data_IF_214960040011
#
_entry.id   IF_214960040011
#
_cell.length_a   1.000
_cell.length_b   1.000
_cell.length_c   1.000
_cell.angle_alpha   90.00
_cell.angle_beta   90.00
_cell.angle_gamma   90.00
#
_symmetry.space_group_name_H-M   'P 1'
#
loop_
_entity.id
_entity.type
_entity.pdbx_description
1 polymer ?
#
# COMPACT_ATOMS: atom_id res chain seq x y z
N UNK A 1 20.08 23.25 -15.38
CA UNK A 1 20.93 22.00 -14.78
C UNK A 1 21.41 21.79 -13.05
N UNK A 2 21.55 22.86 -12.47
CA UNK A 2 22.47 22.73 -10.96
C UNK A 2 21.42 21.97 -10.06
N UNK A 3 19.78 21.73 -10.44
CA UNK A 3 19.24 21.06 -9.37
C UNK A 3 19.72 19.63 -9.23
N UNK A 4 19.58 19.01 -10.02
CA UNK A 4 19.73 17.54 -10.76
C UNK A 4 21.35 16.94 -9.94
N UNK A 5 22.40 17.89 -10.49
CA UNK A 5 23.57 17.94 -9.77
C UNK A 5 23.68 18.19 -8.26
N UNK A 6 22.73 19.08 -7.40
CA UNK A 6 22.34 19.64 -6.23
C UNK A 6 22.33 18.15 -5.12
N UNK A 7 21.48 17.82 -6.07
CA UNK A 7 20.45 16.63 -5.03
C UNK A 7 21.52 15.25 -5.21
N UNK A 8 22.25 15.09 -6.30
CA UNK A 8 23.12 13.72 -6.69
C UNK A 8 23.89 14.06 -5.55
N UNK A 9 24.89 15.29 -5.58
CA UNK A 9 25.92 15.38 -4.73
C UNK A 9 25.92 15.50 -2.88
N UNK A 10 24.24 15.94 -2.72
CA UNK A 10 23.92 16.12 -1.18
C UNK A 10 22.74 15.13 -1.09
N UNK A 11 23.33 13.90 -0.22
CA UNK A 11 22.38 13.42 0.79
C UNK A 11 21.45 13.80 0.86
N UNK A 12 21.46 14.42 2.08
CA UNK A 12 20.66 15.19 2.57
C UNK A 12 19.51 16.12 2.21
N UNK A 13 20.17 16.77 1.05
CA UNK A 13 19.07 17.49 0.43
C UNK A 13 18.32 16.38 -0.50
N UNK A 14 18.91 15.18 -0.83
CA UNK A 14 18.19 14.59 -1.97
C UNK A 14 16.65 14.05 -0.69
N UNK A 15 17.52 13.52 0.48
CA UNK A 15 16.56 12.71 1.78
C UNK A 15 15.03 14.13 2.05
N UNK A 16 15.65 15.39 2.30
CA UNK A 16 14.46 16.14 2.55
C UNK A 16 13.33 16.47 1.38
N UNK A 17 13.77 16.70 0.33
CA UNK A 17 13.11 16.87 -1.03
C UNK A 17 12.46 15.63 -1.33
N UNK A 18 12.48 14.12 -0.95
CA UNK A 18 11.83 12.86 -0.80
C UNK A 18 11.04 13.33 0.26
N UNK A 19 11.07 13.64 1.78
CA UNK A 19 10.41 13.68 2.65
C UNK A 19 9.53 14.58 2.31
N UNK A 20 9.36 15.69 1.66
CA UNK A 20 8.42 16.88 1.12
C UNK A 20 7.30 16.55 -0.10
N UNK A 21 7.53 15.37 -0.72
CA UNK A 21 7.24 15.03 -1.90
C UNK A 21 6.25 13.84 -1.09
N UNK A 22 7.14 13.37 -0.20
CA UNK A 22 6.41 11.44 0.36
C UNK A 22 5.09 12.45 1.48
N UNK A 23 5.00 13.65 1.83
CA UNK A 23 4.00 14.47 3.12
C UNK A 23 3.45 14.89 1.60
N UNK A 24 3.56 15.40 0.54
CA UNK A 24 2.30 15.78 -0.54
C UNK A 24 1.87 14.48 -1.07
N UNK A 25 2.17 13.59 -1.82
CA UNK A 25 1.79 12.38 -2.04
C UNK A 25 0.91 11.60 -0.83
N UNK A 26 1.50 11.57 0.26
CA UNK A 26 0.44 11.03 1.57
C UNK A 26 -0.77 11.90 1.40
N UNK A 27 -1.20 13.05 1.72
CA UNK A 27 -1.84 14.19 1.37
C UNK A 27 -2.96 13.48 -0.20
N UNK A 28 -2.26 13.50 -1.04
CA UNK A 28 -3.49 12.76 -1.85
C UNK A 28 -3.73 11.17 -1.95
N UNK A 29 -2.65 10.57 -0.83
CA UNK A 29 -2.99 9.32 -0.76
C UNK A 29 -4.60 9.01 0.39
N UNK A 30 -4.83 9.72 1.43
CA UNK A 30 -5.74 9.66 1.80
C UNK A 30 -7.02 10.06 0.98
N UNK A 31 -6.71 10.90 -0.03
CA UNK A 31 -7.59 10.77 -1.05
C UNK A 31 -8.68 9.75 -2.24
N UNK A 32 -7.13 8.97 -2.21
CA UNK A 32 -7.06 7.42 -2.54
C UNK A 32 -7.90 6.60 -1.99
N UNK A 33 -7.23 6.60 -0.65
CA UNK A 33 -7.81 5.66 0.14
C UNK A 33 -8.89 5.63 0.85
N UNK A 34 -9.45 6.92 0.82
CA UNK A 34 -11.22 6.94 0.64
C UNK A 34 -12.60 6.81 -0.32
N UNK A 35 -11.52 7.72 -1.10
CA UNK A 35 -12.59 7.66 -2.31
C UNK A 35 -12.39 6.50 -3.51
N UNK A 36 -11.46 5.64 -3.96
CA UNK A 36 -11.18 4.66 -4.83
C UNK A 36 -12.16 3.70 -3.95
N UNK A 37 -12.15 3.30 -3.25
CA UNK A 37 -13.44 1.91 -2.33
C UNK A 37 -14.52 2.21 -3.22
N UNK A 38 -15.29 3.29 -3.04
CA UNK A 38 -16.36 4.05 -3.09
C UNK A 38 -16.73 4.25 -4.53
N UNK A 39 -15.68 4.45 -5.41
CA UNK A 39 -15.90 4.45 -6.84
C UNK A 39 -16.19 3.06 -7.75
N UNK A 40 -15.40 2.04 -6.84
CA UNK A 40 -15.64 0.75 -7.21
C UNK A 40 -16.81 0.28 -6.58
N UNK A 41 -17.36 0.56 -5.69
CA UNK A 41 -18.76 0.17 -5.15
C UNK A 41 -20.06 0.84 -6.04
N UNK A 42 -19.82 1.97 -6.33
CA UNK A 42 -20.68 2.69 -7.63
C UNK A 42 -20.79 1.81 -8.53
N UNK A 43 -19.55 1.88 -9.07
CA UNK A 43 -19.33 1.07 -10.84
C UNK A 43 -19.71 -0.26 -10.52
N UNK A 44 -20.03 -1.01 -9.67
CA UNK A 44 -20.50 -2.21 -9.41
C UNK A 44 -21.98 -2.54 -9.37
N UNK A 45 -22.38 -1.42 -8.33
CA UNK A 45 -23.56 -1.29 -8.25
C UNK A 45 -24.45 -0.84 -9.32
N UNK A 46 -23.92 -0.24 -10.77
CA UNK A 46 -24.64 0.08 -11.93
C UNK A 46 -23.92 -1.08 -12.51
N UNK A 47 -23.23 -1.73 -12.50
CA UNK A 47 -23.09 -3.29 -13.85
C UNK A 47 -24.13 -3.96 -12.95
N UNK A 48 -24.49 -3.85 -11.68
CA UNK A 48 -25.37 -5.14 -11.21
C UNK A 48 -27.08 -4.71 -11.51
N UNK A 49 -26.99 -3.50 -11.71
CA UNK A 49 -28.24 -3.12 -12.29
C UNK A 49 -28.47 -3.35 -13.90
N UNK A 50 -27.45 -3.22 -14.20
CA UNK A 50 -27.35 -3.14 -16.02
C UNK A 50 -27.95 -4.78 -16.21
N UNK A 51 -27.24 -5.22 -16.01
CA UNK A 51 -27.37 -6.93 -15.75
C UNK A 51 -28.56 -7.54 -15.13
N UNK A 52 -29.18 -6.40 -13.92
CA UNK A 52 -30.36 -7.57 -14.13
C UNK A 52 -31.39 -6.58 -14.55
N UNK A 53 -31.68 -5.64 -15.56
CA UNK A 53 -32.28 -4.87 -16.10
C UNK A 53 -33.43 -3.90 -15.32
N UNK A 54 -32.35 -3.37 -14.16
CA UNK A 54 -33.12 -1.96 -13.20
C UNK A 54 -32.76 -0.80 -13.72
N UNK A 55 -33.52 -0.09 -13.33
CA UNK A 55 -33.56 1.58 -14.01
C UNK A 55 -32.41 1.88 -13.46
N UNK A 56 -31.50 2.56 -14.24
CA UNK A 56 -30.22 3.27 -13.80
C UNK A 56 -30.50 3.91 -12.55
N UNK A 57 -29.21 4.20 -11.73
CA UNK A 57 -29.40 5.10 -10.73
C UNK A 57 -28.97 6.45 -11.29
N UNK A 58 -30.14 7.83 -11.33
CA UNK A 58 -29.90 9.22 -10.68
C UNK A 58 -28.13 9.54 -11.18
N UNK A 59 -28.14 9.88 -11.82
CA UNK A 59 -26.68 10.52 -12.50
C UNK A 59 -26.66 11.65 -11.42
N UNK A 60 -25.91 11.05 -10.21
CA UNK A 60 -25.40 11.75 -8.69
C UNK A 60 -23.97 13.17 -9.36
N UNK A 61 -23.70 13.75 -8.75
CA UNK A 61 -22.82 15.00 -8.61
C UNK A 61 -21.50 13.93 -9.03
N UNK A 62 -20.27 14.34 -9.63
CA UNK A 62 -19.15 14.01 -10.32
C UNK A 62 -18.64 13.50 -8.90
N UNK A 63 -17.95 12.09 -8.79
CA UNK A 63 -17.37 11.65 -7.85
C UNK A 63 -16.02 10.96 -8.34
N UNK A 64 -15.29 11.23 -8.34
CA UNK A 64 -13.45 10.74 -9.00
C UNK A 64 -12.43 11.03 -7.85
N UNK A 65 -10.98 11.08 -8.04
CA UNK A 65 -9.72 11.14 -7.01
C UNK A 65 -9.87 12.64 -7.22
N UNK A 66 -10.41 13.47 -8.57
CA UNK A 66 -10.07 14.86 -8.52
C UNK A 66 -11.19 15.86 -8.00
N UNK A 67 -12.43 15.40 -8.27
CA UNK A 67 -13.78 16.14 -7.46
C UNK A 67 -14.42 15.08 -7.16
N UNK A 68 -15.30 15.93 -6.34
CA UNK A 68 -15.00 16.93 -6.25
C UNK A 68 -14.49 17.41 -4.90
N UNK A 69 -13.65 18.71 -4.73
CA UNK A 69 -12.82 19.29 -3.68
C UNK A 69 -12.92 18.89 -2.56
N UNK A 70 -11.49 18.66 -1.85
CA UNK A 70 -11.87 18.24 -0.18
C UNK A 70 -12.84 18.98 0.42
N UNK A 71 -13.76 18.26 1.28
CA UNK A 71 -14.49 19.36 2.27
C UNK A 71 -14.54 18.56 3.48
N UNK A 72 -15.02 19.75 4.57
CA UNK A 72 -15.23 18.94 6.22
C UNK A 72 -16.97 18.33 6.08
N UNK A 73 -16.53 16.99 6.46
CA UNK A 73 -17.47 16.31 6.92
C UNK A 73 -18.45 16.96 7.83
N UNK A 74 -18.35 17.92 8.60
CA UNK A 74 -19.05 18.46 9.82
C UNK A 74 -19.94 19.76 8.45
N UNK A 75 -19.33 20.75 7.79
CA UNK A 75 -19.85 21.64 7.56
C UNK A 75 -19.89 22.04 6.24
N UNK A 76 -19.51 20.87 5.63
CA UNK A 76 -19.06 21.20 4.21
C UNK A 76 -18.46 22.14 3.40
N UNK A 77 -17.47 22.92 4.38
CA UNK A 77 -16.64 23.86 3.87
C UNK A 77 -15.62 23.34 3.01
N UNK A 78 -15.60 23.59 1.76
CA UNK A 78 -14.53 23.13 0.81
C UNK A 78 -12.75 23.22 1.33
N UNK A 79 -12.41 22.78 1.26
CA UNK A 79 -10.71 23.23 1.84
C UNK A 79 -9.25 23.38 1.22
N UNK A 80 -9.17 24.59 1.20
CA UNK A 80 -8.29 25.72 0.34
C UNK A 80 -7.13 25.09 0.34
N UNK A 81 -5.85 25.13 -0.49
CA UNK A 81 -5.09 24.86 -0.54
C UNK A 81 -3.82 25.00 0.20
N UNK A 82 -3.86 26.05 1.24
CA UNK A 82 -3.46 26.41 2.72
C UNK A 82 -3.83 25.93 3.65
N UNK A 83 -4.88 25.24 3.56
CA UNK A 83 -5.30 24.52 4.55
C UNK A 83 -5.34 23.04 4.11
N UNK A 84 -4.53 22.62 3.51
CA UNK A 84 -4.23 21.33 3.02
C UNK A 84 -2.49 20.82 2.73
N UNK A 85 -1.85 21.94 3.24
CA UNK A 85 -0.65 21.80 3.33
C UNK A 85 -0.31 20.44 4.29
N UNK A 86 -0.17 19.74 3.86
CA UNK A 86 0.22 18.23 4.67
C UNK A 86 0.77 18.47 6.05
N UNK A 87 0.78 17.86 7.23
CA UNK A 87 0.99 17.88 8.84
C UNK A 87 1.07 19.44 8.96
N UNK A 88 1.82 20.42 8.72
CA UNK A 88 1.88 21.56 9.13
C UNK A 88 0.25 22.14 9.43
N UNK A 89 -0.75 22.55 8.28
CA UNK A 89 -2.05 22.73 8.26
C UNK A 89 -2.38 22.54 9.44
N UNK A 90 -2.42 21.10 9.53
CA UNK A 90 -3.10 20.40 10.62
C UNK A 90 -2.51 20.84 11.86
N UNK A 91 -1.26 21.13 11.97
CA UNK A 91 -0.80 21.62 14.01
C UNK A 91 -1.19 22.96 13.36
N UNK A 92 -1.45 24.23 12.46
CA UNK A 92 -1.52 25.26 12.71
C UNK A 92 -3.02 25.32 12.95
N UNK A 93 -3.74 24.65 12.42
CA UNK A 93 -5.05 24.37 12.73
C UNK A 93 -5.66 23.67 13.96
N UNK A 94 -4.43 23.13 14.79
CA UNK A 94 -4.51 22.65 16.21
C UNK A 94 -5.50 21.63 16.01
N UNK A 95 -5.38 20.73 14.47
CA UNK A 95 -6.24 19.38 14.43
C UNK A 95 -7.98 19.97 14.15
N UNK A 96 -8.34 21.27 13.82
CA UNK A 96 -10.05 21.66 13.31
C UNK A 96 -10.51 22.31 12.73
N UNK A 97 -11.29 22.28 12.12
CA UNK A 97 -11.40 22.92 11.15
C UNK A 97 -11.65 24.29 10.98
N UNK A 98 -11.45 25.38 9.94
CA UNK A 98 -10.96 26.74 9.86
C UNK A 98 -12.56 27.67 10.31
N UNK A 99 -13.34 26.31 9.84
CA UNK A 99 -14.90 26.85 9.36
C UNK A 99 -15.45 26.98 10.87
N UNK A 100 -16.09 25.84 11.10
CA UNK A 100 -16.96 25.40 12.07
C UNK A 100 -16.12 24.77 13.12
N UNK A 101 -14.82 24.20 13.57
CA UNK A 101 -13.86 24.09 14.37
C UNK A 101 -13.94 22.50 14.97
N UNK A 102 -14.56 22.03 14.23
CA UNK A 102 -14.60 20.37 14.19
C UNK A 102 -13.56 19.93 14.36
N UNK A 103 -13.53 19.08 15.41
CA UNK A 103 -11.96 17.96 15.02
C UNK A 103 -11.80 17.46 14.02
N UNK A 104 -10.46 17.28 13.44
CA UNK A 104 -10.26 16.49 12.11
C UNK A 104 -9.36 15.42 12.56
N UNK A 105 -9.47 14.43 12.04
CA UNK A 105 -9.26 13.04 12.21
C UNK A 105 -7.77 13.16 12.56
N UNK A 106 -6.94 12.24 12.83
CA UNK A 106 -5.74 12.19 13.45
C UNK A 106 -4.86 11.46 12.41
N UNK A 107 -5.61 10.53 11.88
CA UNK A 107 -5.61 9.39 10.37
C UNK A 107 -4.92 10.16 9.55
N UNK A 108 -5.22 11.55 8.86
CA UNK A 108 -5.06 12.13 7.90
C UNK A 108 -3.22 12.81 8.01
N UNK A 109 -2.79 13.39 9.29
CA UNK A 109 -1.25 13.71 9.63
C UNK A 109 -0.47 12.26 9.42
N UNK A 110 -1.47 11.40 10.29
CA UNK A 110 -0.50 10.02 10.03
C UNK A 110 -0.16 9.84 8.83
N UNK A 111 -1.14 9.19 8.10
CA UNK A 111 -0.70 8.83 6.62
C UNK A 111 0.46 10.00 6.00
N UNK A 112 -0.12 11.23 6.09
CA UNK A 112 0.78 11.94 5.50
C UNK A 112 2.35 11.55 5.88
N UNK A 113 2.58 11.92 7.29
CA UNK A 113 3.46 11.77 7.83
C UNK A 113 4.48 10.36 7.66
N UNK A 114 3.65 8.91 7.56
CA UNK A 114 4.09 7.87 7.29
C UNK A 114 4.42 7.66 5.98
N UNK A 115 3.97 8.63 4.86
CA UNK A 115 4.46 8.68 3.43
C UNK A 115 5.81 9.26 3.38
N UNK A 116 5.54 10.26 4.49
CA UNK A 116 6.93 11.32 4.21
C UNK A 116 7.86 10.66 4.77
N UNK A 117 7.77 10.00 5.51
CA UNK A 117 9.27 9.29 6.56
C UNK A 117 9.88 7.97 6.09
N UNK A 118 8.37 7.34 5.32
CA UNK A 118 8.91 6.01 4.42
C UNK A 118 9.75 6.59 3.12
N UNK A 119 9.36 7.94 2.30
CA UNK A 119 10.15 8.52 1.51
C UNK A 119 11.28 9.20 1.48
N UNK A 120 11.95 9.62 2.83
CA UNK A 120 12.69 10.01 3.20
C UNK A 120 13.78 8.80 3.62
N UNK A 121 13.04 7.32 4.09
CA UNK A 121 14.12 6.65 4.64
C UNK A 121 14.52 5.29 3.13
N UNK A 122 13.75 5.49 1.95
CA UNK A 122 13.67 5.24 0.60
C UNK A 122 15.27 6.27 0.13
N UNK A 123 15.22 6.75 -0.10
CA UNK A 123 16.11 8.03 -0.36
C UNK A 123 17.07 8.06 0.44
N UNK A 124 17.58 8.22 1.98
CA UNK A 124 18.41 8.01 2.21
C UNK A 124 19.09 6.23 2.41
N UNK A 125 18.48 4.99 2.21
CA UNK A 125 19.09 3.60 1.55
C UNK A 125 19.03 4.10 0.26
N UNK A 126 18.61 4.12 -0.80
CA UNK A 126 19.09 4.09 -2.10
C UNK A 126 19.98 5.06 -2.81
N UNK A 127 19.95 6.11 -1.91
CA UNK A 127 20.77 7.81 -2.53
C UNK A 127 20.11 7.93 -4.11
N UNK A 128 20.28 9.00 -4.61
CA UNK A 128 19.72 9.52 -5.79
C UNK A 128 19.99 8.42 -7.31
N UNK A 129 19.03 7.74 -7.38
CA UNK A 129 19.18 6.20 -8.14
C UNK A 129 17.69 6.43 -8.64
N UNK A 130 17.95 5.46 -9.44
CA UNK A 130 16.48 4.47 -10.48
C UNK A 130 15.97 4.03 -9.26
N UNK A 131 16.92 3.20 -8.84
CA UNK A 131 15.55 2.10 -7.72
C UNK A 131 15.21 2.77 -6.74
N UNK A 132 16.14 4.08 -6.26
CA UNK A 132 15.43 5.02 -5.24
C UNK A 132 13.86 5.58 -5.90
N UNK A 133 13.82 5.90 -6.85
CA UNK A 133 12.65 6.42 -7.42
C UNK A 133 11.48 5.06 -8.05
N UNK A 134 11.81 4.07 -8.35
CA UNK A 134 10.86 3.39 -8.61
C UNK A 134 10.50 2.59 -7.09
N UNK A 135 11.10 2.39 -5.71
CA UNK A 135 11.02 2.31 -4.63
C UNK A 135 10.10 2.96 -3.78
N UNK A 136 10.81 4.68 -4.17
CA UNK A 136 9.13 5.56 -3.75
C UNK A 136 7.45 5.17 -4.29
N UNK A 137 7.81 5.33 -5.85
CA UNK A 137 6.33 4.39 -6.26
C UNK A 137 5.38 3.35 -5.90
N UNK A 138 6.24 2.42 -5.31
CA UNK A 138 5.72 0.95 -5.07
C UNK A 138 5.61 1.25 -3.57
N UNK A 139 6.33 1.98 -2.55
CA UNK A 139 6.34 2.45 -1.38
C UNK A 139 4.91 3.16 -0.96
N UNK A 140 4.56 4.07 -2.13
CA UNK A 140 3.28 4.63 -1.98
C UNK A 140 1.93 3.64 -2.11
N UNK A 141 2.24 3.46 -3.17
CA UNK A 141 1.60 1.92 -3.39
C UNK A 141 1.00 1.34 -2.11
N UNK A 142 2.15 0.45 -1.93
CA UNK A 142 1.67 -0.44 -0.91
C UNK A 142 1.45 0.26 0.55
N UNK A 143 1.58 1.54 1.10
CA UNK A 143 0.66 2.12 1.99
C UNK A 143 -0.47 2.04 1.30
N UNK A 144 -0.82 2.73 0.51
CA UNK A 144 -2.21 3.31 0.10
C UNK A 144 -3.17 1.86 -0.11
N UNK A 145 -2.37 0.96 -0.55
CA UNK A 145 -3.31 -0.97 -0.87
C UNK A 145 -3.53 -1.21 0.66
N UNK A 146 -2.35 -0.75 2.22
CA UNK A 146 -2.25 -1.37 3.58
C UNK A 146 -3.69 -0.84 3.83
N UNK A 147 -3.58 0.32 3.62
CA UNK A 147 -4.91 1.45 4.66
C UNK A 147 -6.36 0.81 3.70
N UNK A 148 -6.09 0.78 2.34
CA UNK A 148 -7.41 0.21 2.02
C UNK A 148 -7.69 -0.90 1.83
N UNK A 149 -7.08 -2.13 2.91
CA UNK A 149 -7.39 -3.39 2.60
C UNK A 149 -7.87 -3.43 4.56
N UNK A 150 -6.71 -2.51 5.14
CA UNK A 150 -7.46 -2.59 6.58
C UNK A 150 -8.46 -2.30 6.98
N UNK A 151 -8.80 -1.48 6.53
CA UNK A 151 -10.68 -0.63 5.92
C UNK A 151 -11.36 -1.21 5.28
N UNK A 152 -10.97 -1.66 4.28
CA UNK A 152 -12.65 -2.43 3.18
C UNK A 152 -12.41 -3.83 2.78
N UNK A 153 -10.75 -4.18 3.77
CA UNK A 153 -10.75 -5.58 3.24
C UNK A 153 -10.44 -6.26 1.79
N UNK A 154 -10.71 -5.01 1.02
CA UNK A 154 -10.52 -4.99 -0.54
C UNK A 154 -8.59 -4.25 -0.90
N UNK A 155 -8.02 -5.36 -2.01
CA UNK A 155 -7.12 -4.76 -2.86
C UNK A 155 -7.79 -4.32 -4.24
N UNK A 156 -7.43 -3.60 -4.60
CA UNK A 156 -7.74 -2.59 -5.74
C UNK A 156 -7.14 -2.99 -7.17
N UNK A 157 -7.54 -3.51 -7.25
CA UNK A 157 -6.51 -4.04 -9.17
C UNK A 157 -6.10 -2.78 -9.83
N UNK A 158 -7.08 -2.11 -9.75
CA UNK A 158 -6.57 -0.72 -10.18
C UNK A 158 -5.10 0.25 -9.37
N UNK A 159 -4.69 -0.32 -8.21
CA UNK A 159 -3.19 -0.42 -8.12
C UNK A 159 -2.25 -1.48 -8.01
N UNK A 160 -3.02 -2.60 -7.72
CA UNK A 160 -2.17 -4.21 -7.76
C UNK A 160 -1.73 -4.15 -9.16
N UNK A 161 -2.21 -4.18 -10.14
CA UNK A 161 -1.97 -5.22 -11.53
C UNK A 161 -0.96 -3.73 -12.00
N UNK A 162 -1.13 -2.39 -12.50
CA UNK A 162 0.03 -1.41 -12.41
C UNK A 162 1.29 -1.92 -12.24
N UNK A 163 1.49 -1.39 -10.25
CA UNK A 163 2.47 -2.06 -9.64
C UNK A 163 3.22 -3.02 -10.38
N UNK A 164 2.55 -4.13 -10.29
CA UNK A 164 2.86 -5.49 -11.15
C UNK A 164 3.84 -5.63 -12.41
N UNK A 165 2.73 -4.60 -13.23
CA UNK A 165 3.70 -4.27 -14.40
C UNK A 165 4.82 -3.64 -14.44
N UNK A 166 4.50 -2.42 -13.56
CA UNK A 166 5.91 -1.76 -13.31
C UNK A 166 7.18 -2.76 -13.39
N UNK A 167 7.04 -3.55 -12.20
CA UNK A 167 7.91 -4.34 -11.12
C UNK A 167 8.64 -4.65 -12.41
N UNK A 168 7.37 -5.55 -13.45
CA UNK A 168 8.66 -6.40 -14.59
C UNK A 168 8.93 -5.81 -15.85
N UNK A 169 8.41 -4.84 -16.01
CA UNK A 169 9.27 -3.65 -16.56
C UNK A 169 10.57 -3.09 -16.22
N UNK A 170 10.83 -2.26 -15.05
CA UNK A 170 11.92 -2.24 -14.63
C UNK A 170 12.70 -3.07 -14.33
N UNK A 171 12.51 -4.21 -14.01
CA UNK A 171 13.43 -5.62 -13.89
C UNK A 171 14.08 -5.77 -15.53
N UNK A 172 13.31 -5.65 -16.40
CA UNK A 172 14.00 -5.70 -17.80
C UNK A 172 15.24 -4.77 -17.85
N UNK A 173 15.69 -4.07 -16.95
CA UNK A 173 16.62 -3.22 -16.94
C UNK A 173 17.81 -3.70 -15.76
N UNK A 174 17.24 -4.85 -14.50
CA UNK A 174 18.15 -5.61 -13.47
C UNK A 174 18.18 -4.40 -12.53
N UNK A 175 17.27 -3.72 -12.42
CA UNK A 175 16.70 -2.57 -11.37
C UNK A 175 17.10 -3.39 -9.52
N UNK A 176 16.17 -4.51 -9.81
CA UNK A 176 16.04 -4.78 -8.59
C UNK A 176 16.52 -6.24 -8.86
N UNK A 177 15.93 -7.28 -9.76
CA UNK A 177 16.21 -8.65 -9.74
C UNK A 177 15.89 -8.52 -11.39
N UNK A 178 16.46 -9.96 -11.32
CA UNK A 178 16.94 -10.28 -13.10
C UNK A 178 15.50 -10.67 -14.01
N UNK A 179 15.16 -10.46 -15.17
CA UNK A 179 13.73 -10.34 -15.54
C UNK A 179 13.11 -11.77 -15.61
N UNK A 180 13.94 -13.07 -15.26
CA UNK A 180 13.63 -14.33 -15.50
C UNK A 180 13.34 -14.39 -13.53
N UNK A 181 13.69 -13.87 -13.06
CA UNK A 181 13.38 -14.24 -11.27
C UNK A 181 12.11 -13.58 -11.00
N UNK A 182 11.91 -11.72 -11.68
CA UNK A 182 11.28 -11.38 -11.32
C UNK A 182 9.72 -12.04 -12.05
N UNK A 183 9.72 -12.14 -13.56
CA UNK A 183 8.33 -13.17 -14.12
C UNK A 183 8.27 -13.97 -13.34
N UNK A 184 9.53 -15.11 -12.89
CA UNK A 184 9.01 -16.47 -11.91
C UNK A 184 8.36 -16.08 -10.47
N UNK A 185 9.16 -14.84 -9.80
CA UNK A 185 8.58 -14.33 -8.92
C UNK A 185 7.22 -14.12 -9.29
N UNK A 186 6.30 -13.62 -9.76
CA UNK A 186 5.25 -12.80 -10.47
C UNK A 186 4.43 -14.05 -10.30
N UNK A 187 4.60 -15.45 -10.89
CA UNK A 187 3.47 -16.68 -11.20
C UNK A 187 4.20 -17.55 -10.19
N UNK A 188 5.00 -17.43 -9.13
CA UNK A 188 5.12 -18.31 -7.77
C UNK A 188 4.58 -17.60 -6.75
N UNK A 189 4.60 -16.13 -7.19
CA UNK A 189 3.70 -15.08 -5.68
C UNK A 189 2.30 -15.57 -5.93
N UNK A 190 2.01 -15.63 -7.23
CA UNK A 190 0.27 -15.93 -7.41
C UNK A 190 -0.02 -17.12 -7.10
N UNK A 191 1.07 -17.77 -7.66
CA UNK A 191 0.35 -19.81 -7.84
C UNK A 191 0.41 -19.96 -5.92
N UNK A 192 1.68 -19.57 -5.41
CA UNK A 192 1.85 -20.17 -3.81
C UNK A 192 0.52 -19.87 -3.10
N UNK A 193 0.04 -18.78 -3.25
CA UNK A 193 -0.99 -17.86 -2.02
C UNK A 193 -2.39 -19.15 -2.74
N UNK A 194 -2.56 -19.27 -4.22
CA UNK A 194 -3.68 -19.70 -4.85
C UNK A 194 -4.05 -21.45 -4.52
N UNK A 195 -2.38 -21.63 -4.53
CA UNK A 195 -2.47 -23.24 -4.36
C UNK A 195 -2.70 -23.80 -2.75
N UNK A 196 -2.46 -22.64 -2.32
CA UNK A 196 -2.66 -23.07 -0.28
C UNK A 196 -3.88 -22.89 -0.22
N UNK A 197 -4.86 -22.09 -1.09
CA UNK A 197 -6.43 -21.92 -0.63
C UNK A 197 -6.93 -22.59 -1.77
N UNK A 198 -6.75 -23.21 -2.53
CA UNK A 198 -7.53 -24.64 -2.87
C UNK A 198 -7.70 -25.30 -2.20
N UNK A 199 -6.15 -25.92 -1.56
CA UNK A 199 -5.63 -26.86 -0.92
C UNK A 199 -6.62 -27.06 0.57
N UNK A 200 -6.60 -25.83 0.89
CA UNK A 200 -7.61 -25.21 2.65
C UNK A 200 -8.93 -25.33 2.11
N UNK A 201 -9.39 -25.13 0.88
CA UNK A 201 -11.12 -24.83 0.63
C UNK A 201 -11.57 -26.34 0.29
N UNK A 202 -10.42 -27.31 -0.14
CA UNK A 202 -11.13 -28.46 -0.65
C UNK A 202 -11.32 -29.57 0.96
N UNK A 203 -10.28 -28.90 1.35
CA UNK A 203 -10.23 -29.82 3.65
C UNK A 203 -11.32 -29.51 3.77
N UNK A 204 -11.58 -27.85 4.05
CA UNK A 204 -12.38 -27.93 5.15
C UNK A 204 -13.68 -27.79 4.33
N UNK A 205 -13.97 -27.35 3.30
CA UNK A 205 -15.23 -26.38 2.65
C UNK A 205 -15.24 -25.17 2.92
N UNK A 206 -13.97 -24.40 3.32
CA UNK A 206 -14.29 -23.17 3.79
C UNK A 206 -13.51 -22.22 3.04
N UNK A 207 -14.32 -21.01 2.71
CA UNK A 207 -13.09 -19.77 2.07
C UNK A 207 -11.44 -19.33 3.29
N UNK A 208 -10.63 -19.30 2.88
CA UNK A 208 -9.76 -19.09 3.93
C UNK A 208 -8.87 -18.09 3.64
N UNK A 209 -8.48 -17.53 2.56
CA UNK A 209 -7.84 -16.19 2.30
C UNK A 209 -8.52 -15.70 0.89
N UNK A 210 -8.03 -13.97 1.18
CA UNK A 210 -8.94 -12.89 0.00
C UNK A 210 -8.15 -13.16 -1.57
N UNK A 211 -8.31 -13.25 -2.22
CA UNK A 211 -7.70 -13.49 -3.57
C UNK A 211 -6.60 -12.20 -3.94
N UNK A 212 -7.38 -10.88 -2.92
CA UNK A 212 -5.73 -9.72 -3.70
C UNK A 212 -4.81 -10.20 -3.15
N UNK A 213 -4.84 -11.14 -2.05
CA UNK A 213 -3.69 -11.09 -1.37
C UNK A 213 -2.60 -11.81 -2.56
N UNK A 214 -2.91 -12.53 -3.30
CA UNK A 214 -2.71 -13.67 -4.51
C UNK A 214 -1.59 -12.72 -5.32
N UNK A 215 -2.53 -11.91 -6.05
CA UNK A 215 -1.92 -10.45 -6.68
C UNK A 215 -0.85 -9.63 -5.77
N UNK A 216 -1.08 -9.57 -4.50
CA UNK A 216 -0.19 -8.32 -4.05
C UNK A 216 1.11 -9.21 -3.83
N UNK A 217 1.54 -10.58 -3.46
CA UNK A 217 2.49 -11.38 -3.42
C UNK A 217 2.89 -11.75 -5.22
N UNK A 218 2.21 -12.00 -6.00
CA UNK A 218 2.67 -11.81 -6.79
C UNK A 218 3.32 -10.26 -7.70
N UNK A 219 2.44 -9.31 -7.27
CA UNK A 219 3.79 -7.86 -7.70
C UNK A 219 4.61 -7.32 -6.84
N UNK A 220 4.93 -8.40 -5.48
CA UNK A 220 6.33 -8.55 -4.65
C UNK A 220 7.21 -9.12 -5.42
N UNK A 221 6.50 -10.46 -5.87
CA UNK A 221 7.61 -11.48 -6.94
C UNK A 221 8.02 -10.74 -7.94
N UNK A 222 7.23 -9.73 -8.83
CA UNK A 222 7.43 -9.12 -9.44
C UNK A 222 8.60 -7.66 -9.60
N UNK A 223 8.87 -7.60 -8.50
CA UNK A 223 9.58 -6.74 -7.93
C UNK A 223 11.15 -7.26 -7.33
N UNK A 224 10.90 -8.24 -6.83
CA UNK A 224 12.14 -8.92 -5.95
C UNK A 224 12.61 -10.09 -6.76
N UNK A 225 11.80 -10.48 -7.62
CA UNK A 225 12.25 -11.57 -7.97
C UNK A 225 11.67 -12.98 -7.35
N UNK A 226 11.34 -14.24 -7.52
CA UNK A 226 11.02 -15.28 -6.15
C UNK A 226 11.97 -15.44 -5.23
N UNK A 227 13.24 -15.03 -4.60
CA UNK A 227 13.81 -14.87 -3.82
C UNK A 227 13.24 -14.12 -2.24
N UNK A 228 12.66 -13.18 -3.03
CA UNK A 228 11.99 -12.17 -1.80
C UNK A 228 10.47 -12.88 -0.72
N UNK A 229 9.81 -14.30 -2.31
CA UNK A 229 8.82 -14.80 -1.32
C UNK A 229 8.76 -15.21 -0.65
N UNK A 230 9.63 -16.39 -0.19
CA UNK A 230 9.62 -17.04 0.75
C UNK A 230 9.66 -16.15 2.81
N UNK A 231 10.60 -15.32 2.23
CA UNK A 231 10.59 -14.27 2.99
C UNK A 231 9.71 -13.37 3.63
N UNK A 232 9.28 -12.86 2.75
CA UNK A 232 7.58 -12.08 2.55
C UNK A 232 6.68 -12.85 2.98
N UNK A 233 6.52 -14.11 3.25
CA UNK A 233 5.25 -15.53 3.47
C UNK A 233 5.92 -15.67 4.86
N UNK A 234 6.48 -15.82 5.47
CA UNK A 234 7.08 -15.84 6.36
C UNK A 234 6.87 -14.97 7.94
N UNK A 235 7.31 -13.48 7.50
CA UNK A 235 7.40 -12.58 8.32
C UNK A 235 5.78 -11.95 8.55
N UNK A 236 5.06 -11.98 7.11
CA UNK A 236 3.59 -11.82 7.13
C UNK A 236 3.15 -12.65 7.71
N UNK A 237 3.26 -13.79 7.89
CA UNK A 237 2.14 -15.01 8.59
C UNK A 237 2.55 -14.94 10.20
N UNK A 238 3.61 -15.19 10.36
CA UNK A 238 4.47 -14.78 11.95
C UNK A 238 3.59 -13.67 12.18
N UNK A 239 3.81 -12.09 11.83
CA UNK A 239 3.11 -11.25 12.68
C UNK A 239 1.45 -10.99 12.31
N UNK A 240 1.01 -11.96 11.33
CA UNK A 240 -0.88 -11.80 11.70
C UNK A 240 -0.94 -12.85 12.42
N UNK A 241 0.12 -14.14 12.54
CA UNK A 241 -0.25 -14.91 13.32
C UNK A 241 -0.35 -14.52 15.24
N UNK A 242 0.95 -13.74 15.33
CA UNK A 242 1.00 -13.08 16.79
C UNK A 242 -0.07 -12.46 17.08
N UNK A 243 0.01 -11.30 16.07
CA UNK A 243 -1.38 -10.43 16.37
C UNK A 243 -2.99 -10.97 16.40
N UNK A 244 -3.14 -12.04 15.72
CA UNK A 244 -4.24 -12.87 15.41
C UNK A 244 -4.79 -13.15 16.59
N UNK A 245 -3.33 -14.11 17.40
CA UNK A 245 -3.63 -14.74 18.53
C UNK A 245 -4.02 -13.52 19.73
N UNK A 246 -3.31 -12.68 19.52
CA UNK A 246 -3.47 -11.63 20.84
C UNK A 246 -5.21 -10.95 20.66
N UNK A 247 -5.79 -10.54 19.13
CA UNK A 247 -6.69 -10.79 19.75
C UNK A 247 -7.77 -11.42 19.58
N UNK A 248 -7.77 -12.80 19.73
CA UNK A 248 -8.40 -13.64 20.15
C UNK A 248 -8.65 -14.09 21.54
N UNK A 249 -7.51 -13.26 22.40
CA UNK A 249 -7.59 -13.53 23.43
C UNK A 249 -8.14 -12.18 24.34
N UNK A 250 -7.94 -10.96 23.25
CA UNK A 250 -8.32 -9.83 23.82
C UNK A 250 -9.95 -9.66 23.72
N UNK A 251 -10.41 -10.41 22.48
CA UNK A 251 -11.96 -10.11 22.32
C UNK A 251 -12.53 -11.20 22.73
N UNK A 252 -13.89 -11.30 23.33
CA UNK A 252 -14.79 -12.19 23.24
C UNK A 252 -15.37 -13.31 21.74
N UNK A 253 -15.09 -14.20 22.05
CA UNK A 253 -14.89 -15.48 20.67
C UNK A 253 -16.34 -14.95 20.03
N UNK A 254 -17.16 -13.97 19.82
CA UNK A 254 -18.27 -13.91 19.01
C UNK A 254 -18.26 -12.98 18.08
N UNK A 255 -17.04 -12.62 17.38
CA UNK A 255 -16.57 -11.55 16.12
C UNK A 255 -15.90 -12.69 15.36
N UNK A 256 -16.34 -13.35 14.64
CA UNK A 256 -15.22 -13.90 13.39
C UNK A 256 -15.03 -12.84 12.52
N UNK A 257 -14.92 -11.48 12.92
CA UNK A 257 -14.69 -10.54 11.82
C UNK A 257 -13.00 -11.09 11.34
N UNK A 258 -12.66 -11.28 10.14
CA UNK A 258 -11.24 -11.72 9.32
C UNK A 258 -10.62 -10.51 9.73
N UNK A 259 -9.36 -10.69 9.60
CA UNK A 259 -7.90 -9.88 9.58
C UNK A 259 -7.69 -9.57 8.35
N UNK A 260 -7.30 -8.51 7.65
CA UNK A 260 -6.90 -8.33 6.78
C UNK A 260 -5.58 -8.98 6.46
N UNK A 261 -4.75 -9.47 5.47
CA UNK A 261 -3.68 -9.81 5.94
C UNK A 261 -2.77 -9.23 4.50
N UNK A 262 -3.50 -8.54 3.98
CA UNK A 262 -2.90 -7.55 3.06
C UNK A 262 -1.79 -6.81 3.16
N UNK A 263 -1.97 -5.71 4.62
CA UNK A 263 -1.27 -4.78 5.11
C UNK A 263 0.10 -6.00 5.64
N UNK A 264 -0.10 -7.17 6.31
CA UNK A 264 1.04 -7.39 6.73
C UNK A 264 2.14 -8.08 6.17
N UNK A 265 1.27 -8.43 4.30
CA UNK A 265 2.36 -8.89 3.10
C UNK A 265 3.06 -7.75 2.77
N UNK A 266 2.02 -6.38 2.57
CA UNK A 266 2.59 -5.50 2.26
C UNK A 266 3.98 -4.91 3.09
N UNK A 267 3.82 -4.38 4.16
CA UNK A 267 4.94 -4.38 4.92
C UNK A 267 6.11 -6.01 4.89
N UNK A 268 5.74 -6.74 4.85
CA UNK A 268 6.56 -7.57 5.06
C UNK A 268 7.10 -7.87 3.31
N UNK A 269 6.94 -7.32 2.75
CA UNK A 269 7.60 -7.69 0.95
C UNK A 269 7.99 -6.10 1.07
N UNK A 270 7.87 -5.18 1.78
CA UNK A 270 8.84 -3.92 1.31
C UNK A 270 9.98 -4.26 2.84
N UNK A 271 10.09 -4.74 3.45
CA UNK A 271 10.98 -5.02 4.42
C UNK A 271 11.95 -5.83 3.36
N UNK A 272 11.37 -7.04 2.65
CA UNK A 272 12.35 -8.48 1.78
C UNK A 272 13.09 -7.71 0.77
N UNK A 273 12.39 -6.66 0.47
CA UNK A 273 12.83 -5.87 -0.55
C UNK A 273 14.15 -4.95 -0.45
N UNK A 274 14.31 -4.24 0.98
CA UNK A 274 15.07 -3.57 1.23
C UNK A 274 16.31 -4.66 1.93
N UNK A 275 15.73 -5.64 2.49
CA UNK A 275 17.04 -6.49 3.65
C UNK A 275 16.76 -7.58 3.23
N UNK A 276 16.45 -7.94 2.14
CA UNK A 276 15.98 -9.67 2.10
C UNK A 276 17.43 -10.45 1.86
N UNK A 277 18.78 -9.63 1.56
CA UNK A 277 19.56 -10.41 1.14
C UNK A 277 20.36 -10.47 2.36
N UNK A 278 20.41 -9.52 3.16
CA UNK A 278 20.82 -9.51 4.80
C UNK A 278 20.07 -10.27 5.90
N UNK A 279 18.92 -10.62 5.56
CA UNK A 279 18.17 -10.99 6.58
C UNK A 279 18.49 -12.51 6.15
N UNK A 280 18.06 -12.94 4.70
CA UNK A 280 18.43 -14.14 4.70
C UNK A 280 19.93 -14.56 4.43
N UNK A 281 20.69 -14.28 4.22
CA UNK A 281 22.33 -14.69 4.52
C UNK A 281 22.81 -14.39 5.79
N UNK A 282 22.15 -13.32 6.83
CA UNK A 282 22.46 -13.70 8.32
C UNK A 282 21.90 -14.98 8.93
N UNK A 283 20.59 -15.05 8.83
CA UNK A 283 20.01 -16.37 9.07
C UNK A 283 20.46 -17.17 8.31
N UNK A 284 21.20 -17.68 7.36
CA UNK A 284 22.26 -18.75 6.61
C UNK A 284 23.31 -19.25 7.39
N UNK A 285 23.93 -18.18 7.74
CA UNK A 285 25.65 -17.82 8.46
C UNK A 285 24.52 -18.43 9.82
N UNK A 286 23.54 -17.95 11.03
CA UNK A 286 23.59 -18.05 11.93
C UNK A 286 23.24 -19.82 11.97
N UNK A 287 22.10 -20.21 11.08
CA UNK A 287 21.91 -21.97 10.87
C UNK A 287 23.14 -22.69 10.52
N UNK A 288 24.52 -21.99 10.24
CA UNK A 288 25.71 -23.31 9.73
C UNK A 288 25.61 -22.83 8.10
N UNK A 289 25.01 -22.57 7.27
CA UNK A 289 25.22 -23.08 5.76
C UNK A 289 25.84 -21.70 5.37
N UNK A 290 27.38 -22.16 5.00
CA UNK A 290 27.61 -20.91 4.21
C UNK A 290 27.43 -20.66 2.45
#
# INVERSE_FOLDING_TARGET
MPVIEFLASSTLAFVFCALVLGLLIGSFLNVVIYRLPVMMKRDWQQQAREILELPPEPKGKTFNLILPNSSCPHCNHEIKAWENIPVVSYLALRGKCSSCKAPISKRYPLVELACGVLSAYVAWHFGFTWQAGAMLLLTWGLLAMSLIDADHQLLPDALVLPLLWIGLIINQYGLFASPQDALIGAIAGYLSLWSVYWLFKLVTGKEGMGYGDFKLLAMLGAWGGWQVLPLTILLSSLVGAVLGVIMLRLRNAETSTPIPFGPYLAIAGWIALLWGDQITGTYLQIAGFK
#
